data_IF_642146487938
#
_entry.id   IF_642146487938
#
_cell.length_a   1.000
_cell.length_b   1.000
_cell.length_c   1.000
_cell.angle_alpha   90.00
_cell.angle_beta   90.00
_cell.angle_gamma   90.00
#
_symmetry.space_group_name_H-M   'P 1'
#
loop_
_entity.id
_entity.type
_entity.pdbx_description
1 polymer ?
#
# COMPACT_ATOMS: atom_id res chain seq x y z
N UNK A 1 -33.37 -2.34 16.13
CA UNK A 1 -33.11 -2.89 15.41
C UNK A 1 -32.63 -1.56 14.76
N UNK A 2 -31.24 -1.34 14.39
CA UNK A 2 -30.85 0.07 13.97
C UNK A 2 -29.48 0.23 13.11
N UNK A 3 -29.44 -0.45 11.63
CA UNK A 3 -28.79 -0.92 10.93
C UNK A 3 -27.74 0.26 10.50
N UNK A 4 -26.82 0.68 11.22
CA UNK A 4 -26.17 2.22 10.91
C UNK A 4 -24.97 1.84 9.77
N UNK A 5 -25.28 1.17 8.88
CA UNK A 5 -24.56 1.10 7.82
C UNK A 5 -24.45 3.27 7.11
N UNK A 6 -23.21 3.36 7.45
CA UNK A 6 -22.97 4.16 6.87
C UNK A 6 -23.01 4.62 5.84
N UNK A 7 -23.84 4.42 5.01
CA UNK A 7 -24.17 4.80 3.51
C UNK A 7 -23.65 5.59 2.87
N UNK A 8 -22.12 5.47 2.90
CA UNK A 8 -21.82 6.21 1.31
C UNK A 8 -22.29 6.68 0.50
N UNK A 9 -22.18 8.09 -0.42
CA UNK A 9 -22.96 7.62 -1.31
C UNK A 9 -21.96 7.02 -2.61
N UNK A 10 -22.78 6.09 -3.33
CA UNK A 10 -22.17 5.19 -4.47
C UNK A 10 -21.20 5.42 -5.26
N UNK A 11 -21.02 7.54 -5.53
CA UNK A 11 -19.95 7.97 -6.02
C UNK A 11 -18.57 7.73 -5.03
N UNK A 12 -18.39 8.00 -4.74
CA UNK A 12 -17.71 8.31 -3.34
C UNK A 12 -17.33 6.23 -3.34
N UNK A 13 -17.80 5.81 -2.99
CA UNK A 13 -17.59 4.22 -2.74
C UNK A 13 -16.80 4.15 -4.12
N UNK A 14 -16.92 4.52 -5.49
CA UNK A 14 -16.98 3.64 -6.73
C UNK A 14 -15.31 4.85 -7.01
N UNK A 15 -15.33 5.81 -6.41
CA UNK A 15 -13.86 6.47 -6.01
C UNK A 15 -12.95 5.74 -5.80
N UNK A 16 -13.34 5.55 -4.26
CA UNK A 16 -12.27 4.79 -3.51
C UNK A 16 -12.28 3.36 -4.07
N UNK A 17 -12.95 2.71 -4.29
CA UNK A 17 -12.43 1.64 -5.09
C UNK A 17 -11.50 1.98 -6.32
N UNK A 18 -11.55 2.89 -7.06
CA UNK A 18 -11.01 3.36 -8.37
C UNK A 18 -9.58 3.36 -7.74
N UNK A 19 -9.43 4.28 -6.62
CA UNK A 19 -7.96 4.50 -5.95
C UNK A 19 -7.38 3.21 -5.42
N UNK A 20 -8.17 2.37 -5.29
CA UNK A 20 -7.69 1.22 -4.40
C UNK A 20 -6.86 0.02 -5.20
N UNK A 21 -7.68 0.30 -6.16
CA UNK A 21 -7.75 -0.72 -7.53
C UNK A 21 -6.01 -0.27 -8.48
N UNK A 22 -6.47 1.24 -8.78
CA UNK A 22 -5.20 1.54 -9.81
C UNK A 22 -3.95 2.17 -8.74
N UNK A 23 -3.86 2.42 -7.57
CA UNK A 23 -2.78 2.11 -6.56
C UNK A 23 -2.26 1.23 -6.19
N UNK A 24 -2.97 0.64 -5.88
CA UNK A 24 -2.63 -1.20 -6.18
C UNK A 24 -1.79 -1.39 -6.50
N UNK A 25 -2.24 -1.75 -8.06
CA UNK A 25 -1.98 -1.77 -9.33
C UNK A 25 -0.42 -1.06 -9.48
N UNK A 26 -0.12 -0.23 -9.46
CA UNK A 26 0.70 0.99 -9.82
C UNK A 26 1.87 0.18 -8.88
N UNK A 27 1.48 0.29 -7.72
CA UNK A 27 2.75 -0.10 -6.56
C UNK A 27 3.39 -1.17 -6.88
N UNK A 28 2.06 -2.38 -7.26
CA UNK A 28 2.85 -3.54 -7.44
C UNK A 28 3.60 -3.53 -8.40
N UNK A 29 3.06 -3.00 -9.36
CA UNK A 29 3.90 -3.31 -11.21
C UNK A 29 5.45 -2.65 -11.22
N UNK A 30 5.19 -1.12 -10.14
CA UNK A 30 6.84 -0.47 -10.60
C UNK A 30 7.68 -1.03 -9.42
N UNK A 31 6.83 -1.25 -8.42
CA UNK A 31 8.17 -1.40 -7.16
C UNK A 31 7.99 -3.35 -6.35
N UNK A 32 7.04 -3.97 -6.52
CA UNK A 32 6.75 -5.03 -5.92
C UNK A 32 6.45 -5.95 -6.75
N UNK A 33 6.98 -5.92 -8.14
CA UNK A 33 6.80 -7.00 -9.13
C UNK A 33 8.47 -7.34 -9.47
N UNK A 34 9.14 -5.99 -9.43
CA UNK A 34 10.45 -6.50 -9.83
C UNK A 34 11.23 -7.32 -8.36
N UNK A 35 11.37 -6.82 -7.44
CA UNK A 35 11.63 -7.32 -5.98
C UNK A 35 11.13 -8.85 -6.33
N UNK A 36 10.22 -9.85 -6.56
CA UNK A 36 9.63 -10.93 -6.69
C UNK A 36 10.34 -11.64 -8.01
N UNK A 37 10.44 -10.79 -8.95
CA UNK A 37 10.89 -11.28 -10.08
C UNK A 37 12.71 -11.33 -10.41
N UNK A 38 12.93 -10.48 -9.96
CA UNK A 38 14.57 -10.29 -10.07
C UNK A 38 14.89 -10.03 -8.45
N UNK A 39 14.67 -10.93 -7.51
CA UNK A 39 15.27 -10.78 -6.54
C UNK A 39 16.90 -10.86 -6.19
N UNK A 40 17.51 -11.73 -6.86
CA UNK A 40 18.95 -12.12 -6.39
C UNK A 40 19.71 -10.56 -6.91
N UNK A 41 19.03 -10.01 -7.71
CA UNK A 41 19.82 -8.70 -8.35
C UNK A 41 19.23 -7.71 -7.44
N UNK A 42 18.16 -8.05 -7.16
CA UNK A 42 17.47 -6.87 -6.13
C UNK A 42 17.93 -6.71 -4.94
N UNK A 43 18.88 -8.23 -4.18
CA UNK A 43 19.54 -7.54 -3.29
C UNK A 43 20.71 -7.22 -3.55
N UNK A 44 21.38 -6.89 -3.91
CA UNK A 44 22.16 -6.20 -4.35
C UNK A 44 22.07 -4.61 -5.03
N UNK A 45 21.54 -3.80 -5.40
CA UNK A 45 20.71 -3.13 -5.40
C UNK A 45 19.98 -2.26 -4.04
N UNK A 46 19.50 -3.18 -3.11
CA UNK A 46 18.48 -2.74 -2.47
C UNK A 46 19.30 -1.88 -1.32
N UNK A 47 18.59 -0.39 -1.01
CA UNK A 47 19.49 0.30 -0.13
C UNK A 47 19.30 -0.70 1.18
N UNK A 48 20.02 0.02 2.33
CA UNK A 48 20.02 -0.43 3.83
C UNK A 48 20.47 0.74 5.06
N UNK A 49 19.79 1.74 4.79
CA UNK A 49 19.86 2.97 6.01
C UNK A 49 20.33 2.40 6.87
N UNK A 50 19.28 1.46 7.89
CA UNK A 50 19.62 1.04 8.79
C UNK A 50 20.56 -0.34 9.47
N UNK A 51 21.55 -0.51 8.38
CA UNK A 51 22.66 -1.53 8.39
C UNK A 51 22.75 -2.61 8.64
N UNK A 52 21.24 -3.72 8.84
CA UNK A 52 20.94 -5.26 9.14
C UNK A 52 21.19 -5.84 7.59
N UNK A 53 21.50 -5.98 6.71
CA UNK A 53 22.01 -6.36 5.59
C UNK A 53 20.63 -6.19 4.55
N UNK A 54 21.18 -6.64 3.41
CA UNK A 54 20.33 -6.57 2.07
C UNK A 54 18.54 -7.09 2.30
N UNK A 55 19.28 -8.82 2.62
CA UNK A 55 17.80 -9.79 2.90
C UNK A 55 16.82 -8.62 4.11
N UNK A 56 16.98 -8.31 5.19
CA UNK A 56 16.23 -7.58 6.26
C UNK A 56 16.31 -6.52 5.69
N UNK A 57 16.57 -5.61 4.56
CA UNK A 57 15.49 -4.77 4.33
C UNK A 57 14.56 -4.91 3.03
N UNK A 58 15.25 -5.82 1.76
CA UNK A 58 14.18 -6.35 1.14
C UNK A 58 12.73 -7.17 1.53
N UNK A 59 13.39 -8.15 2.23
CA UNK A 59 12.42 -8.75 2.82
C UNK A 59 10.62 -8.07 3.14
N UNK A 60 10.91 -7.02 4.18
CA UNK A 60 10.04 -6.17 4.78
C UNK A 60 9.13 -5.01 3.50
N UNK A 61 10.55 -4.99 2.61
CA UNK A 61 9.85 -4.43 1.30
C UNK A 61 8.88 -5.04 0.67
N UNK A 62 9.41 -6.53 0.24
CA UNK A 62 8.47 -7.05 -0.59
C UNK A 62 7.26 -7.42 0.41
N UNK A 63 7.34 -7.45 2.04
CA UNK A 63 5.81 -7.43 2.37
C UNK A 63 4.90 -6.20 1.91
N UNK A 64 5.42 -5.00 2.22
CA UNK A 64 4.94 -3.97 2.25
C UNK A 64 4.35 -3.77 0.61
N UNK A 65 5.14 -3.90 -0.37
CA UNK A 65 4.98 -3.45 -1.69
C UNK A 65 4.33 -4.93 -2.75
N UNK A 66 4.16 -5.76 -2.29
CA UNK A 66 3.37 -7.04 -3.18
C UNK A 66 2.01 -7.62 -1.99
N UNK A 67 2.67 -7.62 -1.07
CA UNK A 67 0.99 -8.24 0.26
C UNK A 67 0.44 -8.01 0.57
N UNK A 68 1.04 -6.56 0.78
CA UNK A 68 -0.27 -5.18 1.61
C UNK A 68 -0.75 -4.68 -0.04
N UNK A 69 -0.72 -4.41 -1.15
CA UNK A 69 -1.49 -4.01 -1.78
C UNK A 69 -2.44 -5.14 -2.46
N UNK A 70 -2.18 -6.27 -2.53
CA UNK A 70 -3.31 -7.29 -2.97
C UNK A 70 -4.15 -7.60 -1.98
N UNK A 71 -3.76 -7.61 -0.35
CA UNK A 71 -4.90 -7.34 1.00
C UNK A 71 -5.85 -5.72 0.48
N UNK A 72 -4.95 -4.31 -0.02
CA UNK A 72 -5.88 -3.32 -0.41
C UNK A 72 -6.58 -3.84 -1.32
N UNK A 73 -6.36 -4.26 -2.86
CA UNK A 73 -6.91 -4.58 -3.85
C UNK A 73 -8.19 -5.21 -3.31
N UNK A 74 -8.14 -6.12 -2.75
CA UNK A 74 -9.94 -6.55 -2.11
C UNK A 74 -10.34 -6.35 -0.95
N UNK A 75 -9.81 -4.80 -0.44
CA UNK A 75 -10.39 -4.08 0.31
C UNK A 75 -10.48 -5.00 1.92
N UNK A 76 -9.51 -6.08 1.92
CA UNK A 76 -9.21 -6.36 3.43
C UNK A 76 -7.94 -6.05 4.26
N UNK A 77 -8.82 -6.04 5.28
CA UNK A 77 -7.94 -5.26 6.32
C UNK A 77 -6.89 -3.61 5.79
N UNK A 78 -7.43 -3.15 4.79
CA UNK A 78 -6.88 -2.37 3.94
C UNK A 78 -6.17 -0.86 4.63
N UNK A 79 -6.70 -0.32 5.92
CA UNK A 79 -6.12 0.39 7.02
C UNK A 79 -4.91 0.11 7.41
N UNK A 80 -4.74 -1.17 7.96
CA UNK A 80 -3.71 -1.85 8.53
C UNK A 80 -2.48 -2.15 7.53
N UNK A 81 -3.22 -2.34 5.97
CA UNK A 81 -2.57 -2.88 4.77
C UNK A 81 -1.60 -1.18 4.61
N UNK A 82 -2.18 -0.27 4.42
CA UNK A 82 -1.16 0.86 4.14
C UNK A 82 -0.43 1.25 5.43
N UNK A 83 -0.16 0.69 6.71
CA UNK A 83 0.69 1.11 7.30
C UNK A 83 2.31 0.80 6.70
N UNK A 84 2.27 -0.71 6.40
CA UNK A 84 3.54 -1.29 5.63
C UNK A 84 4.05 -0.53 4.83
N UNK A 85 3.13 0.14 3.50
CA UNK A 85 3.61 0.92 2.60
C UNK A 85 3.99 1.77 3.01
N UNK A 86 3.18 3.03 3.99
CA UNK A 86 3.07 4.97 4.25
C UNK A 86 4.73 3.97 4.80
N UNK A 87 5.11 3.72 5.98
CA UNK A 87 6.43 3.45 5.85
C UNK A 87 7.38 3.20 5.62
N UNK A 88 7.65 2.24 4.31
CA UNK A 88 8.38 2.46 3.26
C UNK A 88 8.78 3.06 2.43
N UNK A 89 7.57 3.86 2.20
CA UNK A 89 7.84 5.21 1.32
C UNK A 89 8.04 6.14 1.75
N UNK A 90 7.62 6.25 3.38
CA UNK A 90 8.63 7.62 4.00
C UNK A 90 10.22 7.18 4.57
N UNK A 91 10.49 6.18 4.39
CA UNK A 91 12.23 5.36 4.52
C UNK A 91 12.39 6.03 2.81
N UNK A 92 12.12 5.64 2.37
CA UNK A 92 12.88 5.30 0.65
C UNK A 92 12.55 7.45 0.35
N UNK A 93 11.86 7.87 0.53
CA UNK A 93 11.86 9.88 0.37
C UNK A 93 12.21 10.79 1.36
N UNK A 94 12.27 9.87 2.86
CA UNK A 94 13.26 11.06 3.96
C UNK A 94 14.52 10.44 4.59
N UNK A 95 14.81 8.90 3.72
CA UNK A 95 15.90 8.51 4.58
C UNK A 95 17.35 8.06 3.76
N UNK A 96 16.29 7.63 2.57
CA UNK A 96 17.32 6.90 1.17
C UNK A 96 17.34 7.78 0.21
N UNK A 97 16.15 8.67 -0.04
CA UNK A 97 16.32 9.89 -0.58
C UNK A 97 16.15 11.89 -0.32
N UNK A 98 16.69 12.00 0.65
CA UNK A 98 16.71 12.78 1.54
C UNK A 98 16.78 14.19 0.47
N UNK A 99 17.55 14.36 -0.76
CA UNK A 99 18.55 14.95 -1.15
C UNK A 99 17.12 15.47 -3.15
N UNK A 100 16.59 14.17 -3.20
CA UNK A 100 15.83 14.58 -4.24
C UNK A 100 14.62 15.83 -3.99
N UNK A 101 14.53 16.45 -5.04
CA UNK A 101 13.68 17.39 -5.50
C UNK A 101 12.07 16.66 -5.43
N UNK A 102 11.15 17.65 -5.39
CA UNK A 102 9.76 16.97 -5.22
C UNK A 102 9.42 16.86 -7.05
N UNK A 103 10.56 16.97 -7.84
CA UNK A 103 9.70 16.48 -9.54
C UNK A 103 10.41 15.20 -9.41
N UNK A 104 11.80 14.72 -8.76
CA UNK A 104 12.52 13.76 -8.48
C UNK A 104 11.49 12.82 -7.95
N UNK A 105 11.30 13.44 -6.39
CA UNK A 105 10.68 12.45 -5.74
C UNK A 105 9.20 12.17 -6.16
N UNK A 106 8.43 12.59 -7.39
CA UNK A 106 6.97 13.81 -7.29
C UNK A 106 6.63 11.67 -7.35
N UNK A 107 6.62 10.70 -7.54
CA UNK A 107 5.89 9.14 -7.84
C UNK A 107 6.04 8.75 -6.18
N UNK A 108 6.85 8.78 -5.67
CA UNK A 108 6.95 8.33 -4.21
C UNK A 108 6.09 8.97 -3.83
N UNK A 109 5.86 10.44 -3.80
CA UNK A 109 4.87 11.27 -3.12
C UNK A 109 3.24 11.21 -3.18
N UNK A 110 3.51 11.04 -4.69
CA UNK A 110 2.09 10.74 -5.38
C UNK A 110 1.52 9.14 -4.29
N UNK A 111 2.46 8.47 -4.14
CA UNK A 111 2.11 7.29 -3.68
C UNK A 111 1.75 7.07 -2.07
N UNK A 112 2.61 8.10 -1.88
CA UNK A 112 1.72 8.48 -0.18
C UNK A 112 1.18 9.13 0.02
N UNK A 113 0.65 10.20 -0.79
CA UNK A 113 -0.71 10.39 -0.73
C UNK A 113 -2.40 9.63 -1.20
N UNK A 114 -2.07 8.57 -2.12
CA UNK A 114 -2.49 7.84 -2.41
C UNK A 114 -3.34 6.83 -1.26
N UNK A 115 -2.06 5.92 -0.73
CA UNK A 115 -1.96 5.25 0.44
C UNK A 115 -1.97 5.79 1.76
N UNK A 116 -1.82 7.09 2.26
CA UNK A 116 -2.40 7.58 3.42
C UNK A 116 -4.11 7.95 3.22
N UNK A 117 -4.19 8.35 2.07
CA UNK A 117 -5.47 8.77 1.77
C UNK A 117 -6.78 7.90 1.79
N UNK A 118 -6.39 6.40 1.22
CA UNK A 118 -6.85 5.11 1.70
C UNK A 118 -6.63 4.43 3.65
N UNK A 119 -5.75 4.88 3.68
CA UNK A 119 -5.66 4.63 5.72
C UNK A 119 -6.24 5.17 6.12
N UNK A 120 -6.64 6.58 5.97
CA UNK A 120 -7.59 7.53 6.57
C UNK A 120 -9.11 7.38 6.15
N UNK A 121 -9.51 7.01 4.81
CA UNK A 121 -10.88 6.74 4.11
C UNK A 121 -11.11 5.49 4.94
N UNK A 122 -10.45 4.54 4.87
CA UNK A 122 -10.06 2.59 4.60
C UNK A 122 -10.56 2.17 3.17
N UNK A 123 -11.97 0.66 3.01
CA UNK A 123 -11.64 0.90 2.03
C UNK A 123 -13.09 0.99 0.80
N UNK A 124 -13.74 1.14 1.31
CA UNK A 124 -15.28 1.57 0.66
C UNK A 124 -16.28 0.47 0.86
N UNK A 125 -17.51 0.90 0.14
CA UNK A 125 -18.22 -0.07 0.58
C UNK A 125 -18.03 -1.52 -0.37
N UNK A 126 -17.48 -1.11 -1.60
CA UNK A 126 -17.33 -1.97 -2.98
C UNK A 126 -15.84 -2.86 -2.39
N UNK A 127 -15.75 -4.26 -1.73
CA UNK A 127 -14.72 -4.59 -1.57
C UNK A 127 -15.46 -6.04 -0.98
N UNK A 128 -14.64 -7.15 -1.01
CA UNK A 128 -14.74 -8.44 -1.31
C UNK A 128 -15.18 -8.62 0.59
N UNK A 129 -16.39 -8.98 0.74
CA UNK A 129 -16.94 -9.31 2.05
C UNK A 129 -16.71 -10.35 2.68
N UNK A 130 -15.86 -10.74 4.17
CA UNK A 130 -15.33 -11.53 4.64
C UNK A 130 -16.63 -12.22 5.50
N UNK A 131 -17.19 -13.36 4.79
CA UNK A 131 -17.75 -14.09 5.73
C UNK A 131 -17.77 -14.08 7.44
N UNK A 132 -16.89 -13.92 7.76
CA UNK A 132 -16.76 -14.12 9.39
C UNK A 132 -17.35 -13.15 9.76
N UNK A 133 -18.14 -11.93 9.12
CA UNK A 133 -18.92 -11.04 9.93
C UNK A 133 -19.92 -11.53 10.12
N UNK A 134 -20.59 -12.15 9.54
CA UNK A 134 -21.75 -13.28 9.18
C UNK A 134 -22.51 -14.06 10.53
N UNK A 135 -21.28 -14.61 11.60
CA UNK A 135 -21.70 -15.53 12.49
C UNK A 135 -21.78 -15.02 13.61
N UNK A 136 -21.92 -13.92 13.70
CA UNK A 136 -22.16 -13.04 15.08
C UNK A 136 -23.23 -11.96 14.82
N UNK A 137 -24.24 -11.63 13.98
CA UNK A 137 -25.43 -10.94 13.82
C UNK A 137 -26.67 -11.87 14.01
#
# INVERSE_FOLDING_TARGET
MMNSQTQTLPRIDLGLFFLRITGSLLLLYVHGLPKIVHFSEELTRIEDPFGFGPYFSLIPAIAAEVICPILILFGVATRLACVPIVAVLLVAMLVVHPGWSIAEGQFGWLLLIIFTTLAITGPGAWRVRSRATERFA
#
